data_IF_681366429586
#
_entry.id   IF_681366429586
#
_cell.length_a   1.000
_cell.length_b   1.000
_cell.length_c   1.000
_cell.angle_alpha   90.00
_cell.angle_beta   90.00
_cell.angle_gamma   90.00
#
_symmetry.space_group_name_H-M   'P 1'
#
loop_
_entity.id
_entity.type
_entity.pdbx_description
1 polymer ?
#
# COMPACT_ATOMS: atom_id res chain seq x y z
N UNK A 1 12.33 12.91 16.88
CA UNK A 1 12.62 12.54 15.64
C UNK A 1 13.30 13.61 14.83
N UNK A 2 15.05 13.39 14.76
CA UNK A 2 15.28 14.53 13.58
C UNK A 2 15.00 14.72 12.65
N UNK A 3 15.30 15.95 12.23
CA UNK A 3 15.09 16.06 10.29
C UNK A 3 15.82 14.95 9.49
N UNK A 4 17.29 14.15 9.62
CA UNK A 4 17.61 13.89 8.85
C UNK A 4 17.24 12.43 8.77
N UNK A 5 16.60 11.79 10.01
CA UNK A 5 16.02 10.50 9.85
C UNK A 5 14.50 10.76 8.95
N UNK A 6 13.73 11.29 8.73
CA UNK A 6 12.61 12.00 8.45
C UNK A 6 12.79 11.95 7.05
N UNK A 7 13.57 12.80 6.56
CA UNK A 7 14.30 13.09 5.18
C UNK A 7 14.39 11.46 4.60
N UNK A 8 15.25 10.58 5.28
CA UNK A 8 15.78 9.23 4.76
C UNK A 8 14.53 8.80 5.14
N UNK A 9 13.87 8.73 5.83
CA UNK A 9 12.56 7.55 5.87
C UNK A 9 11.61 7.81 5.09
N UNK A 10 11.21 9.36 5.15
CA UNK A 10 10.27 9.60 3.42
C UNK A 10 11.29 9.31 2.08
N UNK A 11 12.26 9.54 1.54
CA UNK A 11 13.13 8.96 0.87
C UNK A 11 12.47 7.62 0.20
N UNK A 12 12.84 6.63 1.26
CA UNK A 12 12.87 5.05 1.28
C UNK A 12 11.37 5.02 0.93
N UNK A 13 10.39 5.30 1.95
CA UNK A 13 9.03 4.99 1.18
C UNK A 13 9.01 5.51 -0.02
N UNK A 14 9.13 6.87 -0.50
CA UNK A 14 8.79 7.38 -1.80
C UNK A 14 9.63 6.44 -3.00
N UNK A 15 10.72 5.69 -2.34
CA UNK A 15 11.18 5.14 -3.56
C UNK A 15 10.46 3.58 -3.75
N UNK A 16 10.41 3.13 -2.88
CA UNK A 16 9.18 2.16 -2.48
C UNK A 16 7.91 2.27 -3.25
N UNK A 17 6.78 3.55 -3.52
CA UNK A 17 6.07 3.76 -4.05
C UNK A 17 6.27 4.11 -5.51
N UNK A 18 7.51 4.61 -5.64
CA UNK A 18 7.81 4.80 -7.25
C UNK A 18 8.06 3.87 -7.97
N UNK A 19 8.73 2.67 -7.12
CA UNK A 19 8.49 1.39 -7.61
C UNK A 19 7.80 0.54 -8.55
N UNK A 20 6.77 0.95 -7.00
CA UNK A 20 4.91 0.24 -7.38
C UNK A 20 4.49 1.13 -8.50
N UNK A 21 4.57 2.30 -8.68
CA UNK A 21 3.71 2.96 -9.47
C UNK A 21 4.49 2.62 -10.84
N UNK A 22 5.84 2.05 -10.92
CA UNK A 22 6.32 1.99 -12.33
C UNK A 22 6.40 0.31 -12.60
N UNK A 23 5.90 -0.19 -11.77
CA UNK A 23 5.62 -1.64 -11.71
C UNK A 23 4.18 -1.42 -12.64
N UNK A 24 2.91 -0.91 -12.08
CA UNK A 24 2.19 -0.78 -12.72
C UNK A 24 1.67 0.16 -14.08
N UNK A 25 2.72 1.13 -14.21
CA UNK A 25 3.15 2.19 -15.54
C UNK A 25 3.09 1.21 -16.54
N UNK A 26 4.43 -0.54 -16.41
CA UNK A 26 4.66 -0.83 -17.19
C UNK A 26 4.07 -2.09 -17.91
N UNK A 27 3.26 -2.40 -16.93
CA UNK A 27 2.41 -3.58 -17.08
C UNK A 27 1.81 -3.35 -18.28
N UNK A 28 1.73 -4.48 -19.21
CA UNK A 28 0.72 -4.11 -20.43
C UNK A 28 -0.47 -4.38 -20.45
N UNK A 29 -1.60 -3.58 -21.28
CA UNK A 29 -2.95 -3.55 -20.99
C UNK A 29 -3.41 -5.17 -21.56
N UNK A 30 -2.87 -5.99 -22.07
CA UNK A 30 -3.03 -7.23 -22.28
C UNK A 30 -2.65 -8.18 -21.05
N UNK A 31 -1.31 -7.95 -20.44
CA UNK A 31 -1.43 -8.46 -19.34
C UNK A 31 -1.84 -8.41 -18.38
N UNK A 32 -2.21 -6.68 -18.12
CA UNK A 32 -3.06 -6.37 -16.59
C UNK A 32 -4.53 -7.34 -16.86
N UNK A 33 -5.38 -7.39 -17.63
CA UNK A 33 -6.88 -7.69 -17.80
C UNK A 33 -6.47 -9.40 -17.81
N UNK A 34 -5.25 -9.87 -18.46
CA UNK A 34 -5.29 -11.51 -18.41
C UNK A 34 -4.90 -11.86 -16.87
N UNK A 35 -3.58 -11.05 -16.13
CA UNK A 35 -3.00 -11.72 -15.39
C UNK A 35 -3.97 -11.19 -14.01
N UNK A 36 -4.96 -11.66 -13.61
CA UNK A 36 -5.90 -11.13 -12.32
C UNK A 36 -5.07 -10.66 -10.97
N UNK A 37 -4.36 -12.38 -10.93
CA UNK A 37 -3.03 -12.13 -10.10
C UNK A 37 -2.06 -10.85 -9.89
N UNK A 38 -1.65 -10.00 -10.85
CA UNK A 38 -1.39 -9.23 -10.81
C UNK A 38 -1.91 -7.67 -10.38
N UNK A 39 -3.06 -7.39 -10.88
CA UNK A 39 -4.32 -6.35 -9.87
C UNK A 39 -4.71 -6.89 -9.14
N UNK A 40 -4.82 -8.17 -8.44
CA UNK A 40 -5.19 -7.88 -7.02
C UNK A 40 -4.56 -7.90 -6.01
N UNK A 41 -3.14 -8.27 -6.63
CA UNK A 41 -1.88 -7.78 -5.41
C UNK A 41 -1.51 -6.06 -5.58
N UNK A 42 -1.76 -5.82 -6.79
CA UNK A 42 -1.49 -4.48 -7.29
C UNK A 42 -2.47 -3.80 -6.32
N UNK A 43 -4.01 -3.56 -6.33
CA UNK A 43 -5.01 -3.30 -5.47
C UNK A 43 -4.62 -3.77 -4.03
N UNK A 44 -4.70 -4.62 -3.51
CA UNK A 44 -4.09 -4.87 -2.21
C UNK A 44 -2.78 -4.33 -1.89
N UNK A 45 -1.77 -4.11 -2.16
CA UNK A 45 -0.60 -3.30 -2.07
C UNK A 45 -0.99 -1.90 -1.79
N UNK A 46 -1.99 -1.06 -2.71
CA UNK A 46 -2.65 0.12 -2.71
C UNK A 46 -3.27 0.45 -1.64
N UNK A 47 -4.45 -0.49 -1.46
CA UNK A 47 -5.98 -0.43 0.08
C UNK A 47 -4.92 0.03 0.92
N UNK A 48 -3.94 -1.22 1.18
CA UNK A 48 -3.32 -1.11 2.82
C UNK A 48 -1.94 -0.31 2.80
N UNK A 49 -1.68 0.23 1.88
CA UNK A 49 -0.69 1.39 1.94
C UNK A 49 -1.76 3.13 2.27
N UNK A 50 -2.79 3.36 1.66
CA UNK A 50 -3.48 4.13 2.11
C UNK A 50 -4.35 4.21 3.38
N UNK A 51 -4.49 2.82 4.15
CA UNK A 51 -5.06 2.05 4.82
C UNK A 51 -3.94 2.74 6.16
N UNK A 52 -2.91 2.05 6.25
CA UNK A 52 -2.11 2.45 7.38
C UNK A 52 -1.54 3.85 7.29
N UNK A 53 -2.07 4.61 6.48
CA UNK A 53 -1.80 6.13 6.21
C UNK A 53 -2.41 6.91 6.85
N UNK A 54 -3.57 6.78 6.96
CA UNK A 54 -5.12 7.19 7.81
C UNK A 54 -4.92 7.32 9.08
N UNK A 55 -4.83 8.80 9.62
CA UNK A 55 -4.94 8.74 11.49
C UNK A 55 -6.52 9.91 11.28
N UNK A 56 -7.52 9.42 11.83
CA UNK A 56 -7.29 8.83 12.84
C UNK A 56 -8.41 7.46 11.64
N UNK A 57 -7.98 6.12 12.47
CA UNK A 57 -8.19 4.86 11.46
C UNK A 57 -10.04 4.80 10.95
N UNK A 58 -11.05 5.45 11.66
CA UNK A 58 -12.33 5.58 11.35
C UNK A 58 -12.37 6.79 10.26
N UNK A 59 -11.22 7.50 10.01
CA UNK A 59 -11.79 8.33 8.30
C UNK A 59 -11.07 7.73 6.87
N UNK A 60 -10.75 6.46 7.12
CA UNK A 60 -10.27 5.80 5.92
C UNK A 60 -11.48 5.48 5.07
N UNK A 61 -11.46 6.26 4.06
CA UNK A 61 -12.09 6.24 2.99
C UNK A 61 -11.05 6.33 1.69
N UNK A 62 -11.18 4.70 1.13
CA UNK A 62 -10.26 4.55 -0.22
C UNK A 62 -11.08 4.99 -1.29
N UNK A 63 -10.37 5.48 -2.21
CA UNK A 63 -10.48 6.25 -3.69
C UNK A 63 -11.02 4.82 -4.71
N UNK A 64 -10.74 3.64 -4.22
CA UNK A 64 -11.34 2.83 -5.26
C UNK A 64 -12.08 1.71 -4.11
N UNK A 65 -13.38 1.83 -4.11
CA UNK A 65 -14.01 0.65 -3.40
C UNK A 65 -13.53 -0.91 -3.27
N UNK A 66 -14.29 -1.22 -2.00
CA UNK A 66 -13.69 -2.99 -2.15
C UNK A 66 -14.62 -3.18 -1.37
N UNK A 67 -15.02 -4.94 -1.03
CA UNK A 67 -15.88 -5.68 0.04
C UNK A 67 -14.93 -6.32 0.46
N UNK A 68 -15.36 -7.05 1.89
CA UNK A 68 -14.69 -7.96 2.44
C UNK A 68 -15.39 -9.03 2.13
N UNK A 69 -15.04 -9.93 1.70
CA UNK A 69 -15.59 -11.60 0.99
C UNK A 69 -15.54 -12.34 2.37
N UNK A 70 -16.38 -12.96 2.38
CA UNK A 70 -16.05 -14.74 3.30
C UNK A 70 -15.20 -15.92 2.42
N UNK A 71 -14.37 -16.35 3.01
CA UNK A 71 -13.35 -17.17 2.51
C UNK A 71 -13.80 -18.10 1.63
N UNK A 72 -14.55 -18.82 1.40
CA UNK A 72 -15.16 -19.87 0.86
C UNK A 72 -16.07 -18.87 -0.97
N UNK A 73 -15.95 -17.73 -0.63
CA UNK A 73 -16.60 -17.22 -1.93
C UNK A 73 -15.41 -16.53 -2.44
N UNK A 74 -13.95 -16.73 -2.28
CA UNK A 74 -12.70 -15.93 -2.59
C UNK A 74 -12.36 -16.80 -3.54
N UNK A 75 -12.14 -16.17 -5.04
CA UNK A 75 -11.55 -16.60 -6.02
C UNK A 75 -9.71 -17.00 -5.74
N UNK A 76 -9.17 -17.84 -6.88
CA UNK A 76 -8.32 -18.51 -6.62
C UNK A 76 -6.89 -17.37 -6.68
N UNK A 77 -6.77 -16.70 -7.41
CA UNK A 77 -6.15 -15.68 -7.15
C UNK A 77 -6.69 -14.32 -6.58
N UNK A 78 -7.47 -14.50 -5.51
CA UNK A 78 -7.77 -13.79 -4.40
C UNK A 78 -6.21 -13.55 -3.85
N UNK A 79 -5.67 -12.23 -3.18
CA UNK A 79 -5.24 -12.13 -2.02
C UNK A 79 -5.43 -12.39 -0.59
N UNK A 80 -6.46 -12.17 0.16
CA UNK A 80 -7.03 -11.68 1.11
C UNK A 80 -8.31 -12.07 0.93
N UNK A 81 -8.94 -11.95 2.26
CA UNK A 81 -10.33 -11.25 2.11
C UNK A 81 -11.10 -10.08 1.44
N UNK A 82 -10.18 -8.73 1.38
CA UNK A 82 -10.39 -7.80 0.77
C UNK A 82 -10.31 -7.51 -0.30
N UNK A 83 -11.14 -8.08 -1.32
CA UNK A 83 -11.49 -7.47 -2.21
C UNK A 83 -12.03 -6.65 -3.49
N UNK A 84 -11.53 -6.14 -4.37
CA UNK A 84 -11.71 -4.97 -5.31
C UNK A 84 -13.33 -5.19 -6.28
N UNK A 85 -14.40 -4.06 -5.71
CA UNK A 85 -15.41 -4.08 -6.03
C UNK A 85 -15.40 -4.61 -7.41
N UNK A 86 -14.72 -4.09 -8.27
CA UNK A 86 -14.74 -4.26 -9.78
C UNK A 86 -12.98 -4.00 -10.17
N UNK A 87 -12.71 -4.54 -11.77
CA UNK A 87 -11.55 -4.94 -12.31
C UNK A 87 -11.57 -2.68 -12.41
N UNK A 88 -10.40 -2.23 -11.46
CA UNK A 88 -10.07 -1.06 -12.13
C UNK A 88 -9.15 -0.38 -12.81
N UNK A 89 -9.16 0.66 -14.07
CA UNK A 89 -8.19 0.43 -14.83
C UNK A 89 -7.36 1.12 -14.61
N UNK A 90 -5.71 1.10 -15.02
CA UNK A 90 -4.78 1.99 -14.30
C UNK A 90 -4.36 3.10 -14.47
N UNK A 91 -5.11 3.97 -14.85
CA UNK A 91 -4.79 5.10 -14.91
C UNK A 91 -5.22 6.01 -13.18
N UNK A 92 -6.67 4.89 -12.89
CA UNK A 92 -6.95 5.36 -11.54
C UNK A 92 -6.71 4.89 -10.37
N UNK A 93 -5.82 3.36 -10.56
CA UNK A 93 -4.88 2.89 -9.78
C UNK A 93 -3.77 4.34 -9.79
N UNK A 94 -3.10 4.77 -10.55
CA UNK A 94 -1.87 5.81 -10.72
C UNK A 94 -2.35 7.02 -10.05
N UNK A 95 -4.04 7.30 -10.06
CA UNK A 95 -3.95 8.75 -9.28
C UNK A 95 -3.82 8.16 -8.06
N UNK A 96 -4.83 6.84 -7.71
CA UNK A 96 -5.00 6.86 -6.02
C UNK A 96 -3.53 6.31 -5.69
N UNK A 97 -2.39 5.73 -6.37
CA UNK A 97 -0.89 6.12 -6.09
C UNK A 97 -0.29 7.43 -5.66
N UNK A 98 -0.68 8.25 -6.60
CA UNK A 98 -0.50 9.68 -6.09
C UNK A 98 -0.64 10.01 -4.87
N UNK A 99 -2.14 10.30 -4.48
CA UNK A 99 -3.09 10.14 -3.68
C UNK A 99 -1.85 9.83 -2.39
N UNK A 100 -2.06 8.95 -2.57
CA UNK A 100 -1.05 7.74 -1.11
C UNK A 100 0.10 8.15 -0.85
N UNK A 101 0.98 8.72 -2.35
CA UNK A 101 2.11 9.09 -2.22
C UNK A 101 2.37 10.25 -1.47
N UNK A 102 1.24 11.35 -1.45
CA UNK A 102 1.32 12.53 -1.08
C UNK A 102 0.84 12.80 0.31
N UNK A 103 -0.02 11.47 0.87
CA UNK A 103 -0.38 11.09 2.28
C UNK A 103 0.77 10.71 2.86
N UNK A 104 1.47 10.24 2.66
CA UNK A 104 2.57 9.60 3.21
C UNK A 104 3.73 10.30 3.21
N UNK A 105 4.12 11.36 2.56
CA UNK A 105 4.90 12.60 2.41
C UNK A 105 4.48 13.71 3.37
N UNK A 106 3.40 14.10 3.48
CA UNK A 106 3.00 14.62 4.55
C UNK A 106 2.69 14.51 6.39
N UNK A 107 2.18 12.64 5.86
CA UNK A 107 2.64 12.28 7.45
C UNK A 107 3.56 12.34 8.24
N UNK A 108 4.75 11.97 6.87
CA UNK A 108 5.96 11.74 7.46
C UNK A 108 6.93 12.98 7.88
N UNK A 109 6.54 14.23 7.13
CA UNK A 109 7.49 15.34 7.36
C UNK A 109 6.24 16.18 8.10
N UNK A 110 5.25 16.48 8.38
CA UNK A 110 4.29 17.07 8.89
C UNK A 110 4.28 16.60 10.43
N UNK A 111 4.35 15.13 10.95
CA UNK A 111 3.76 15.01 11.96
C UNK A 111 4.77 15.24 13.42
N UNK A 112 4.00 16.34 14.50
CA UNK A 112 5.45 16.29 15.02
C UNK A 112 5.84 15.47 15.84
N UNK A 113 7.09 15.20 16.46
CA UNK A 113 7.96 14.07 16.71
C UNK A 113 7.47 13.20 18.07
N UNK A 114 6.97 13.42 19.18
CA UNK A 114 6.37 12.89 19.94
C UNK A 114 4.97 12.09 19.56
N UNK A 115 4.33 12.08 18.08
CA UNK A 115 3.49 11.64 17.63
C UNK A 115 3.89 10.19 17.30
N UNK A 116 4.84 10.43 17.33
CA UNK A 116 5.50 8.81 16.12
C UNK A 116 5.32 7.89 17.40
N UNK A 117 6.01 8.29 18.60
CA UNK A 117 5.05 7.29 19.64
C UNK A 117 4.04 6.95 20.14
N UNK A 118 3.42 7.50 19.71
CA UNK A 118 1.21 7.78 19.92
C UNK A 118 1.61 6.52 19.73
N UNK A 119 0.29 5.46 20.47
CA UNK A 119 -0.41 4.25 19.27
C UNK A 119 -1.43 4.64 18.20
N UNK A 120 -0.98 4.08 17.35
CA UNK A 120 -1.94 4.31 15.96
C UNK A 120 -2.81 4.26 15.92
N UNK A 121 -3.88 3.16 15.93
CA UNK A 121 -5.05 3.09 16.25
C UNK A 121 -5.75 3.17 18.04
N UNK A 122 -6.82 3.43 17.56
CA UNK A 122 -7.84 3.94 19.07
C UNK A 122 -8.04 2.85 19.85
N UNK A 123 -8.12 2.95 21.22
CA UNK A 123 -9.30 1.97 21.28
C UNK A 123 -10.56 1.56 20.90
N UNK A 124 -11.44 2.77 20.52
CA UNK A 124 -12.62 2.94 19.91
C UNK A 124 -12.30 2.03 18.48
N UNK A 125 -11.32 2.12 17.32
CA UNK A 125 -11.20 1.61 16.40
C UNK A 125 -10.55 0.39 16.41
N UNK A 126 -10.00 -0.16 17.06
CA UNK A 126 -9.61 -1.30 17.37
C UNK A 126 -10.69 -2.97 16.33
N UNK A 127 -11.90 -2.23 16.55
CA UNK A 127 -12.90 -3.38 15.08
C UNK A 127 -13.13 -2.69 14.38
N UNK A 128 -12.40 -1.60 13.74
CA UNK A 128 -11.88 -1.28 12.13
C UNK A 128 -10.95 -1.47 11.72
N UNK A 129 -10.02 -2.63 12.88
CA UNK A 129 -8.64 -3.26 12.16
C UNK A 129 -8.65 -4.22 11.38
N UNK A 130 -10.30 -4.75 10.94
CA UNK A 130 -10.54 -5.78 10.46
C UNK A 130 -9.89 -6.49 9.13
N UNK A 131 -9.26 -5.26 8.13
CA UNK A 131 -7.86 -5.37 7.13
C UNK A 131 -6.64 -6.16 7.22
N UNK A 132 -6.26 -5.43 9.05
CA UNK A 132 -4.94 -5.68 9.20
C UNK A 132 -4.62 -7.00 10.54
N UNK A 133 -3.73 -7.41 10.40
CA UNK A 133 -3.51 -8.56 11.90
C UNK A 133 -3.60 -7.79 13.26
N UNK A 134 -4.09 -8.77 14.08
CA UNK A 134 -4.35 -8.17 15.66
C UNK A 134 -3.11 -7.83 16.15
N UNK A 135 -1.70 -7.87 15.95
CA UNK A 135 -0.63 -7.36 16.45
C UNK A 135 -0.26 -6.41 16.06
N UNK A 136 -0.72 -5.24 14.93
CA UNK A 136 -0.85 -4.25 14.29
C UNK A 136 -1.73 -3.14 15.64
N UNK A 137 -2.21 -4.05 16.23
CA UNK A 137 -3.14 -2.95 17.19
C UNK A 137 -2.63 -2.37 18.42
N UNK A 138 -1.31 -2.78 18.96
CA UNK A 138 -0.41 -1.42 19.29
C UNK A 138 0.44 -1.52 19.04
N UNK A 139 0.53 -1.38 17.66
CA UNK A 139 1.85 -0.28 17.20
C UNK A 139 1.65 0.99 17.38
N UNK A 140 3.08 1.64 17.76
CA UNK A 140 2.68 3.26 17.63
C UNK A 140 2.82 3.90 16.15
N UNK A 141 2.65 5.00 15.63
CA UNK A 141 2.68 5.46 14.61
C UNK A 141 3.88 5.35 13.48
N UNK A 142 5.27 5.33 14.37
CA UNK A 142 6.38 5.20 14.21
C UNK A 142 6.32 3.62 13.20
N UNK A 143 6.56 2.55 14.01
CA UNK A 143 6.39 1.15 13.85
C UNK A 143 5.03 0.78 13.00
N UNK A 144 3.91 1.28 12.59
CA UNK A 144 2.97 0.76 11.40
C UNK A 144 3.68 1.46 10.23
N UNK A 145 4.09 2.72 10.17
CA UNK A 145 4.48 3.26 8.73
C UNK A 145 6.41 2.36 8.61
N UNK A 146 6.96 1.49 9.41
CA UNK A 146 7.97 0.43 8.84
C UNK A 146 6.92 -0.35 8.86
N UNK A 147 5.55 -0.99 9.26
CA UNK A 147 5.65 -2.07 8.91
C UNK A 147 4.92 -1.68 7.60
N UNK A 148 4.04 -0.85 7.33
CA UNK A 148 3.64 -0.54 5.87
C UNK A 148 4.71 -0.32 5.17
N UNK A 149 6.21 0.04 5.30
CA UNK A 149 7.64 0.13 4.64
C UNK A 149 7.61 -1.23 3.72
N UNK A 150 7.76 -1.96 5.08
CA UNK A 150 7.93 -3.60 4.62
C UNK A 150 6.60 -3.92 3.72
N UNK A 151 5.81 -4.00 4.13
CA UNK A 151 4.71 -4.05 3.13
C UNK A 151 4.73 -3.81 1.35
N UNK A 152 4.72 -3.00 1.26
CA UNK A 152 5.10 -2.13 0.24
C UNK A 152 6.18 -2.95 -0.34
N UNK A 153 7.20 -2.91 0.32
CA UNK A 153 9.07 -3.51 -0.38
C UNK A 153 8.56 -5.10 -0.90
N UNK A 154 7.55 -6.04 0.05
CA UNK A 154 7.61 -6.97 0.01
C UNK A 154 6.50 -7.27 -1.36
N UNK A 155 5.38 -6.65 -1.63
CA UNK A 155 3.95 -6.81 -2.60
C UNK A 155 5.26 -6.48 -3.81
N UNK A 156 6.14 -5.06 -4.06
CA UNK A 156 6.94 -5.17 -4.77
C UNK A 156 7.74 -5.76 -5.77
N UNK A 157 8.51 -6.47 -4.83
CA UNK A 157 9.33 -7.65 -4.95
C UNK A 157 8.13 -8.49 -5.32
N UNK A 158 7.35 -9.22 -5.64
CA UNK A 158 6.53 -9.83 -5.89
C UNK A 158 5.71 -10.01 -7.16
N UNK A 159 4.87 -8.46 -7.27
CA UNK A 159 4.76 -8.48 -8.64
C UNK A 159 5.76 -8.05 -9.85
N UNK A 160 7.03 -7.28 -9.67
CA UNK A 160 8.04 -7.46 -10.54
C UNK A 160 8.09 -9.06 -10.72
N UNK A 161 8.43 -9.99 -9.65
CA UNK A 161 8.34 -11.27 -10.50
C UNK A 161 7.48 -11.88 -11.21
N UNK A 162 6.02 -11.56 -10.87
CA UNK A 162 4.78 -11.92 -11.71
C UNK A 162 5.43 -11.10 -13.21
N UNK A 163 4.97 -9.83 -13.11
CA UNK A 163 5.73 -9.64 -14.19
C UNK A 163 6.73 -10.06 -15.58
N UNK A 164 7.87 -10.74 -14.83
CA UNK A 164 9.11 -11.03 -15.24
C UNK A 164 8.28 -12.25 -15.75
N UNK A 165 7.64 -13.19 -15.23
CA UNK A 165 7.27 -14.48 -16.01
C UNK A 165 6.28 -14.28 -16.77
N UNK A 166 5.29 -13.62 -16.72
CA UNK A 166 4.35 -12.95 -17.14
C UNK A 166 4.59 -12.39 -19.05
N UNK A 167 5.15 -11.42 -18.64
CA UNK A 167 5.36 -10.48 -19.91
C UNK A 167 6.83 -10.50 -19.95
N UNK A 168 8.15 -11.27 -19.17
CA UNK A 168 9.58 -10.78 -19.59
C UNK A 168 9.86 -9.21 -19.29
N UNK A 169 9.10 -8.33 -18.47
CA UNK A 169 9.49 -7.34 -17.69
C UNK A 169 9.54 -6.97 -16.49
N UNK A 170 10.25 -5.72 -16.32
CA UNK A 170 10.37 -5.49 -14.44
C UNK A 170 10.78 -4.23 -14.51
N UNK A 171 9.71 -3.79 -13.30
CA UNK A 171 10.39 -2.17 -13.22
C UNK A 171 12.22 -2.21 -12.51
N UNK A 172 12.52 -1.13 -12.95
CA UNK A 172 13.79 -0.80 -12.73
C UNK A 172 13.92 -0.72 -10.97
N UNK A 173 15.32 -0.43 -10.32
CA UNK A 173 15.18 0.25 -8.90
C UNK A 173 15.45 1.51 -9.04
N UNK A 174 14.69 1.72 -8.03
CA UNK A 174 14.74 3.12 -7.73
C UNK A 174 15.58 3.55 -6.39
N UNK A 175 16.64 3.83 -6.73
CA UNK A 175 17.49 3.82 -5.36
C UNK A 175 17.42 5.05 -4.32
N UNK A 176 16.90 6.19 -5.41
CA UNK A 176 16.49 7.42 -4.41
C UNK A 176 15.36 8.23 -5.39
N UNK A 177 13.66 8.65 -4.69
CA UNK A 177 13.12 8.93 -4.87
C UNK A 177 12.98 10.74 -5.29
N UNK A 178 12.76 11.29 -6.17
CA UNK A 178 12.43 12.78 -5.75
C UNK A 178 11.93 13.10 -4.82
#
# INVERSE_FOLDING_TARGET
MDQLFRESFWKNFAAAIDMFKNIISICPDATWQKEKKIFYMAYHTLLFLDYYLTIPVSSFHPLLPYTIVEPDQLPPEAIDDVFPDQFYPRNEMQTYIAAAREKCEKLIMQTPAEKFSERWIRSNEINRHGLCPAVVTDYNLLEILFYNLRHIQHHVGQLNLLLRQTANIAADWIAQSE
#
